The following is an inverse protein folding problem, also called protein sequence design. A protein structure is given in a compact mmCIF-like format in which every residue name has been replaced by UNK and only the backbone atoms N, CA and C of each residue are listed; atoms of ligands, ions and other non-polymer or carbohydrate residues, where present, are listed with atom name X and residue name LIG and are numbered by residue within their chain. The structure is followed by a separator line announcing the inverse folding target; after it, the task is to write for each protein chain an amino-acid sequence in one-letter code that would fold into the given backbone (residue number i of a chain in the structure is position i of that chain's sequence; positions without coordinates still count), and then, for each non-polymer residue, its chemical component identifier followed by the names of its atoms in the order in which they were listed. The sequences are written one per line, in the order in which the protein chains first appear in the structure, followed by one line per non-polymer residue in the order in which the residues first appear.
data_IF_521352542783
#
_entry.id   IF_521352542783
#
_cell.length_a   1.000
_cell.length_b   1.000
_cell.length_c   1.000
_cell.angle_alpha   90.00
_cell.angle_beta   90.00
_cell.angle_gamma   90.00
#
_symmetry.space_group_name_H-M   'P 1'
#
loop_
_entity.id
_entity.type
_entity.pdbx_description
1 polymer ?
#
# COMPACT_ATOMS: atom_id res chain seq x y z
N UNK A 1 -18.16 -22.88 4.02
CA UNK A 1 -18.50 -24.21 3.18
C UNK A 1 -17.56 -24.06 1.91
N UNK A 2 -16.75 -24.97 1.79
CA UNK A 2 -15.57 -24.53 0.69
C UNK A 2 -16.63 -25.21 -0.44
N UNK A 3 -16.57 -24.00 -1.73
CA UNK A 3 -16.79 -24.84 -3.21
C UNK A 3 -16.43 -25.47 -3.64
N UNK A 4 -16.35 -26.84 -4.09
CA UNK A 4 -15.60 -28.11 -4.83
C UNK A 4 -15.20 -26.61 -6.13
N UNK A 5 -13.60 -26.52 -6.30
CA UNK A 5 -13.11 -26.08 -7.67
C UNK A 5 -13.79 -26.91 -8.73
N UNK A 6 -14.09 -25.87 -10.21
CA UNK A 6 -14.46 -26.47 -11.37
C UNK A 6 -12.97 -27.32 -12.20
N UNK A 7 -13.49 -27.79 -13.32
CA UNK A 7 -11.93 -28.40 -13.64
C UNK A 7 -11.74 -26.91 -14.73
N UNK A 8 -12.46 -25.88 -14.84
CA UNK A 8 -12.16 -24.50 -15.36
C UNK A 8 -11.31 -23.88 -14.36
N UNK A 9 -11.70 -23.67 -12.96
CA UNK A 9 -11.22 -23.06 -12.02
C UNK A 9 -9.66 -23.76 -11.88
N UNK A 10 -9.69 -25.30 -11.63
CA UNK A 10 -8.45 -25.81 -11.78
C UNK A 10 -7.63 -25.25 -12.40
N UNK A 11 -7.45 -25.50 -13.73
CA UNK A 11 -6.72 -25.17 -15.08
C UNK A 11 -6.34 -23.49 -14.65
N UNK A 12 -7.22 -22.37 -14.23
CA UNK A 12 -6.63 -21.33 -13.92
C UNK A 12 -5.80 -21.09 -12.65
N UNK A 13 -6.49 -21.81 -11.97
CA UNK A 13 -5.19 -21.72 -10.75
C UNK A 13 -3.74 -22.14 -11.02
N UNK A 14 -4.24 -23.69 -11.59
CA UNK A 14 -2.93 -24.05 -12.23
C UNK A 14 -1.97 -23.13 -13.15
N UNK A 15 -2.25 -22.14 -13.87
CA UNK A 15 -1.68 -21.28 -14.59
C UNK A 15 -1.22 -19.92 -13.69
N UNK A 16 -1.90 -19.62 -13.15
CA UNK A 16 -1.48 -18.95 -12.07
C UNK A 16 -0.66 -19.41 -11.12
N UNK A 17 -0.44 -20.59 -10.29
CA UNK A 17 0.39 -20.87 -9.61
C UNK A 17 1.88 -21.23 -10.95
N UNK A 18 1.57 -21.30 -11.67
CA UNK A 18 2.82 -21.24 -13.46
C UNK A 18 3.57 -19.91 -13.58
N UNK A 19 2.67 -19.25 -13.15
CA UNK A 19 3.42 -17.55 -13.04
C UNK A 19 5.14 -17.41 -13.23
N UNK A 20 5.81 -16.68 -13.93
CA UNK A 20 7.05 -16.40 -13.59
C UNK A 20 6.74 -15.15 -12.35
N UNK A 21 5.61 -14.64 -12.19
CA UNK A 21 5.70 -13.60 -10.59
C UNK A 21 5.56 -14.13 -9.58
N UNK A 22 6.17 -14.44 -8.73
CA UNK A 22 6.04 -14.57 -7.70
C UNK A 22 4.73 -14.14 -6.51
N UNK A 23 4.71 -13.11 -6.80
CA UNK A 23 3.70 -12.19 -6.01
C UNK A 23 2.32 -12.74 -6.53
N UNK A 24 2.18 -13.53 -7.88
CA UNK A 24 0.71 -13.79 -8.38
C UNK A 24 0.74 -15.48 -7.54
N UNK A 25 2.19 -16.05 -7.83
CA UNK A 25 1.71 -17.40 -7.06
C UNK A 25 1.47 -17.33 -5.61
N UNK A 26 1.97 -16.77 -5.18
CA UNK A 26 1.65 -16.10 -3.28
C UNK A 26 0.78 -15.82 -3.16
N UNK A 27 0.33 -14.70 -3.58
CA UNK A 27 -1.58 -13.97 -3.95
C UNK A 27 -2.86 -15.58 -3.83
N UNK A 28 -2.12 -15.92 -5.22
CA UNK A 28 -2.75 -17.47 -5.67
C UNK A 28 -2.83 -18.78 -4.46
N UNK A 29 -1.81 -19.10 -3.99
CA UNK A 29 -1.91 -19.88 -2.49
C UNK A 29 -2.99 -19.19 -1.53
N UNK A 30 -2.82 -17.89 -0.89
CA UNK A 30 -3.44 -17.43 0.15
C UNK A 30 -4.34 -17.31 -0.03
N UNK A 31 -4.89 -16.51 -1.07
CA UNK A 31 -5.96 -15.69 -1.48
C UNK A 31 -6.44 -16.58 -2.22
N UNK A 32 -6.68 -17.26 -3.18
CA UNK A 32 -7.41 -18.49 -3.71
C UNK A 32 -8.06 -19.85 -2.92
N UNK A 33 -6.52 -20.20 -2.68
CA UNK A 33 -6.79 -21.75 -1.93
C UNK A 33 -6.17 -21.98 -0.39
N UNK A 34 -6.53 -20.59 -0.03
CA UNK A 34 -6.94 -20.70 1.57
C UNK A 34 -5.01 -21.06 2.27
N UNK A 35 -4.66 -21.06 1.44
CA UNK A 35 -3.09 -21.62 2.26
C UNK A 35 -2.54 -20.63 3.15
N UNK A 36 -2.19 -21.09 4.35
CA UNK A 36 -2.01 -20.04 5.35
C UNK A 36 -1.17 -19.60 5.02
N UNK A 37 -0.93 -18.45 5.04
CA UNK A 37 0.80 -17.48 5.06
C UNK A 37 1.91 -18.09 5.86
N UNK A 38 2.16 -18.49 7.12
CA UNK A 38 2.54 -19.51 8.02
C UNK A 38 2.61 -21.03 7.50
N UNK A 39 2.38 -21.04 6.36
CA UNK A 39 2.61 -22.52 5.69
C UNK A 39 4.13 -22.32 4.95
N UNK A 40 5.16 -23.38 5.20
CA UNK A 40 6.38 -23.59 3.89
C UNK A 40 6.08 -23.06 2.94
N UNK A 41 5.14 -23.11 2.13
CA UNK A 41 5.07 -23.09 0.33
C UNK A 41 4.63 -21.57 0.63
N UNK A 42 3.81 -20.99 1.03
CA UNK A 42 3.41 -19.16 1.02
C UNK A 42 4.38 -18.62 1.54
N UNK A 43 5.53 -19.10 2.65
CA UNK A 43 6.70 -18.58 2.97
C UNK A 43 7.52 -18.70 1.98
N UNK A 44 7.75 -19.67 0.79
CA UNK A 44 8.95 -19.93 0.83
C UNK A 44 8.59 -19.04 -1.14
N UNK A 45 7.56 -18.91 -1.58
CA UNK A 45 7.06 -17.82 -2.67
C UNK A 45 6.84 -16.54 -2.25
N UNK A 46 6.59 -15.86 -0.65
CA UNK A 46 6.80 -14.77 -0.18
C UNK A 46 7.99 -14.32 0.13
N UNK A 47 9.11 -15.03 -0.12
CA UNK A 47 10.47 -14.78 0.32
C UNK A 47 11.04 -14.16 -1.53
N UNK A 48 10.55 -14.78 -2.60
CA UNK A 48 11.03 -14.97 -4.07
C UNK A 48 10.43 -13.43 -4.55
N UNK A 49 9.35 -13.08 -3.65
CA UNK A 49 8.80 -11.44 -4.46
C UNK A 49 9.36 -10.89 -4.63
N UNK A 50 10.67 -10.18 -3.43
CA UNK A 50 11.81 -9.08 -3.66
C UNK A 50 12.65 -9.32 -4.91
N UNK A 51 12.62 -10.56 -5.63
CA UNK A 51 13.22 -10.78 -6.82
C UNK A 51 12.35 -10.73 -7.96
N UNK A 52 10.77 -10.46 -8.08
CA UNK A 52 10.09 -10.85 -8.99
C UNK A 52 10.28 -9.29 -9.59
N UNK A 53 9.85 -9.52 -10.95
CA UNK A 53 10.36 -8.44 -12.07
C UNK A 53 9.45 -7.49 -11.88
N UNK A 54 7.97 -7.43 -11.20
CA UNK A 54 7.28 -5.82 -10.60
C UNK A 54 7.67 -5.15 -9.58
N UNK A 55 8.09 -6.13 -8.38
CA UNK A 55 8.89 -5.69 -7.32
C UNK A 55 10.31 -4.43 -7.54
N UNK A 56 11.23 -5.90 -8.45
CA UNK A 56 12.34 -4.71 -8.53
C UNK A 56 12.23 -3.82 -9.34
N UNK A 57 11.12 -3.77 -10.26
CA UNK A 57 10.69 -2.69 -11.41
C UNK A 57 10.31 -1.16 -10.62
N UNK A 58 9.27 -1.62 -9.64
CA UNK A 58 8.71 -0.60 -8.39
C UNK A 58 10.14 0.06 -7.46
N UNK A 59 11.57 -0.60 -6.96
CA UNK A 59 12.05 -0.46 -6.04
C UNK A 59 13.33 0.50 -7.78
N UNK A 60 13.14 0.23 -8.63
CA UNK A 60 14.16 0.68 -9.58
C UNK A 60 14.94 2.20 -9.23
N UNK A 61 15.65 2.77 -9.26
CA UNK A 61 16.62 4.04 -9.17
C UNK A 61 16.04 5.01 -7.92
N UNK A 62 15.71 3.98 -6.92
CA UNK A 62 15.89 4.18 -5.33
C UNK A 62 17.08 4.75 -5.23
N UNK A 63 17.49 6.07 -4.13
CA UNK A 63 18.43 6.52 -3.51
C UNK A 63 18.79 6.28 -2.53
N UNK A 64 19.91 6.69 -1.90
CA UNK A 64 20.10 6.29 -0.45
C UNK A 64 19.60 6.66 0.71
N UNK A 65 18.78 7.94 0.15
CA UNK A 65 17.62 8.56 1.12
C UNK A 65 16.40 7.83 1.65
N UNK A 66 16.27 6.48 0.62
CA UNK A 66 15.13 5.80 0.76
C UNK A 66 14.18 6.23 -0.26
N UNK A 67 14.20 7.58 -0.98
CA UNK A 67 13.22 8.15 -1.80
C UNK A 67 13.74 7.67 -3.42
N UNK A 68 12.86 8.18 -4.29
CA UNK A 68 13.75 8.41 -5.75
C UNK A 68 13.46 9.48 -6.42
N UNK A 69 14.84 10.43 -5.61
CA UNK A 69 14.48 11.82 -6.71
C UNK A 69 13.53 13.04 -6.99
N UNK A 70 12.35 12.19 -6.70
CA UNK A 70 11.57 13.34 -7.04
C UNK A 70 10.13 13.36 -5.46
N UNK A 71 9.07 14.44 -5.09
CA UNK A 71 8.38 14.18 -4.29
C UNK A 71 7.72 12.74 -3.70
N UNK A 72 7.68 12.39 -2.54
CA UNK A 72 6.71 10.61 -2.35
C UNK A 72 5.76 10.72 -3.08
N UNK A 73 4.86 11.98 -3.19
CA UNK A 73 3.89 11.90 -3.93
C UNK A 73 3.29 12.07 -5.69
N UNK A 74 5.09 12.19 -5.90
CA UNK A 74 5.16 12.65 -7.49
C UNK A 74 4.02 11.20 -8.06
N UNK A 75 3.15 11.47 -8.93
CA UNK A 75 2.47 10.84 -9.89
C UNK A 75 3.11 9.23 -10.51
N UNK A 76 2.65 8.14 -9.71
CA UNK A 76 3.29 6.90 -10.44
C UNK A 76 5.12 6.72 -10.29
N UNK A 77 5.44 7.42 -9.68
CA UNK A 77 7.27 7.80 -10.12
C UNK A 77 7.24 7.89 -8.67
N UNK A 78 6.99 8.73 -7.83
CA UNK A 78 7.28 8.93 -5.83
C UNK A 78 6.56 7.47 -5.56
N UNK A 79 7.63 7.99 -4.18
CA UNK A 79 7.30 6.40 -3.43
C UNK A 79 5.99 5.93 -3.02
N UNK A 80 5.07 6.82 -2.38
CA UNK A 80 3.71 6.77 -1.94
C UNK A 80 3.12 5.48 -3.02
N UNK A 81 2.79 5.73 -4.45
CA UNK A 81 2.30 4.84 -5.52
C UNK A 81 2.99 3.65 -5.58
N UNK A 82 4.53 3.75 -5.28
CA UNK A 82 5.07 2.89 -5.80
C UNK A 82 4.66 1.65 -4.41
N UNK A 83 4.55 1.93 -3.35
CA UNK A 83 4.36 1.32 -1.80
C UNK A 83 3.23 0.58 -1.48
N UNK A 84 2.29 1.93 -2.41
CA UNK A 84 0.63 0.83 -2.95
C UNK A 84 0.60 -0.03 -3.28
N UNK A 85 1.52 -0.30 -4.37
CA UNK A 85 1.37 -1.16 -5.82
C UNK A 85 2.11 -2.56 -4.60
N UNK A 86 3.51 -2.11 -4.14
CA UNK A 86 4.21 -3.23 -3.55
C UNK A 86 3.63 -3.89 -2.38
N UNK A 87 2.55 -2.88 -1.84
CA UNK A 87 1.92 -3.84 -0.56
C UNK A 87 0.75 -4.90 -1.38
N UNK A 88 0.40 -4.05 -2.62
CA UNK A 88 -0.53 -5.16 -3.21
C UNK A 88 0.23 -6.54 -3.90
N UNK A 89 1.53 -5.76 -4.28
CA UNK A 89 2.25 -6.96 -4.40
C UNK A 89 2.54 -8.41 -3.36
N UNK A 90 2.38 -7.86 -2.05
CA UNK A 90 2.66 -8.29 -1.21
C UNK A 90 4.02 -9.18 -0.48
N UNK A 91 4.77 -7.32 -1.26
CA UNK A 91 6.53 -7.20 -0.81
C UNK A 91 6.65 -7.79 1.20
N UNK A 92 7.57 -8.94 1.16
CA UNK A 92 7.83 -9.30 2.90
C UNK A 92 7.38 -7.73 3.62
N UNK A 93 6.89 -7.88 5.09
CA UNK A 93 7.40 -6.71 5.88
C UNK A 93 8.20 -6.31 5.96
N UNK A 94 9.30 -7.11 6.56
CA UNK A 94 10.77 -7.08 6.83
C UNK A 94 11.47 -6.38 5.63
N UNK A 95 11.29 -6.08 4.44
CA UNK A 95 11.75 -5.80 3.04
C UNK A 95 12.56 -4.45 3.21
N UNK A 96 13.95 -3.99 3.53
CA UNK A 96 14.45 -2.90 3.85
C UNK A 96 14.21 -1.55 2.93
N UNK A 97 13.79 -2.08 1.73
CA UNK A 97 13.73 -0.88 0.49
C UNK A 97 12.48 -0.47 0.82
N UNK A 98 11.72 -1.11 0.86
CA UNK A 98 9.94 -0.72 1.11
C UNK A 98 9.72 -0.16 2.17
N UNK A 99 10.48 -0.24 3.23
CA UNK A 99 10.76 0.30 4.59
C UNK A 99 11.78 1.36 4.64
N UNK A 100 12.35 1.65 3.56
CA UNK A 100 13.40 2.90 3.69
C UNK A 100 12.25 4.21 2.76
N UNK A 101 11.48 3.80 1.59
CA UNK A 101 10.70 4.45 0.79
C UNK A 101 9.56 4.44 1.66
N UNK A 102 8.73 4.14 2.88
CA UNK A 102 7.87 4.55 3.82
C UNK A 102 8.06 5.46 4.71
N UNK A 103 9.64 5.53 4.72
CA UNK A 103 9.97 6.56 5.95
C UNK A 103 9.78 7.53 5.40
N UNK A 104 9.87 8.12 3.73
CA UNK A 104 9.98 8.91 3.18
C UNK A 104 8.79 9.93 2.77
N UNK A 105 7.99 8.49 2.66
CA UNK A 105 5.92 9.36 3.05
C UNK A 105 5.62 9.68 4.39
N UNK A 106 6.48 8.36 5.39
CA UNK A 106 5.69 9.28 6.78
C UNK A 106 6.13 10.57 6.85
N UNK A 107 7.62 11.41 6.54
CA UNK A 107 8.34 12.12 6.63
C UNK A 107 7.22 13.34 6.03
N UNK A 108 7.15 12.80 4.29
CA UNK A 108 6.18 14.28 3.68
C UNK A 108 5.07 14.36 4.59
N UNK A 109 4.43 13.28 4.83
CA UNK A 109 2.82 13.02 5.28
C UNK A 109 3.07 14.05 6.78
N UNK A 110 3.63 14.06 7.44
CA UNK A 110 3.93 14.50 8.47
C UNK A 110 4.65 15.97 8.91
N UNK A 111 5.09 16.26 7.38
CA UNK A 111 5.67 17.63 7.07
C UNK A 111 4.55 18.69 7.36
N UNK A 112 5.34 19.82 7.85
CA UNK A 112 3.92 21.46 8.38
C UNK A 112 3.51 21.62 6.93
N UNK A 113 4.15 21.53 5.99
CA UNK A 113 3.95 21.91 4.57
C UNK A 113 2.15 21.00 4.33
N UNK A 114 2.45 19.44 4.11
CA UNK A 114 1.08 18.95 4.29
C UNK A 114 -0.25 19.00 5.26
N UNK A 115 0.49 19.58 6.53
CA UNK A 115 -0.95 19.71 7.62
C UNK A 115 -1.43 21.01 6.96
N UNK A 116 -0.77 22.08 6.44
CA UNK A 116 -1.30 23.51 6.33
C UNK A 116 -1.97 23.11 4.97
N UNK A 117 -2.16 22.29 4.05
CA UNK A 117 -2.73 22.14 3.14
C UNK A 117 -4.63 21.31 3.07
N UNK A 118 -4.32 21.65 4.70
CA UNK A 118 -5.82 20.89 4.87
C UNK A 118 -6.41 22.13 4.91
N UNK A 119 -7.78 21.99 4.05
CA UNK A 119 -8.93 23.08 4.35
C UNK A 119 -10.13 22.91 4.70
N UNK A 120 -10.74 23.89 5.73
CA UNK A 120 -11.74 23.17 6.23
C UNK A 120 -12.99 24.75 6.00
N UNK A 121 -13.83 23.82 5.09
CA UNK A 121 -15.39 24.86 4.52
C UNK A 121 -16.26 24.28 5.59
N UNK A 122 -17.28 25.35 5.63
CA UNK A 122 -18.50 25.36 6.66
C UNK A 122 -18.09 24.16 7.63
N UNK A 123 -17.50 23.97 8.30
CA UNK A 123 -16.44 22.92 9.64
C UNK A 123 -16.41 21.59 9.27
N UNK A 124 -16.28 21.65 7.92
CA UNK A 124 -15.63 20.17 7.19
C UNK A 124 -14.71 20.09 6.96
N UNK A 125 -13.41 18.92 6.91
CA UNK A 125 -12.41 19.01 6.52
C UNK A 125 -12.26 18.89 4.83
N UNK A 126 -11.83 19.46 4.26
CA UNK A 126 -11.07 19.20 2.73
C UNK A 126 -9.84 18.68 2.40
N UNK A 127 -10.14 16.81 2.17
CA UNK A 127 -8.83 16.45 2.11
C UNK A 127 -8.68 14.96 1.14
N UNK A 128 -7.55 14.64 0.87
CA UNK A 128 -7.45 13.73 0.14
C UNK A 128 -7.01 12.30 1.04
N UNK A 129 -8.09 12.11 1.66
CA UNK A 129 -7.81 10.67 2.39
C UNK A 129 -7.29 9.33 1.83
N UNK A 130 -7.03 9.41 0.13
CA UNK A 130 -6.37 8.47 -0.33
C UNK A 130 -4.72 8.61 0.40
N UNK A 131 -4.51 9.79 0.74
CA UNK A 131 -2.90 10.05 1.02
C UNK A 131 -2.76 9.11 2.52
N UNK A 132 -3.23 9.70 2.98
CA UNK A 132 -3.52 9.14 4.58
C UNK A 132 -3.75 7.72 4.64
N UNK A 133 -4.61 7.60 4.23
CA UNK A 133 -5.29 5.89 4.12
C UNK A 133 -4.67 5.01 3.64
N UNK A 134 -3.83 5.15 1.94
CA UNK A 134 -2.97 4.34 1.48
C UNK A 134 -1.97 4.01 2.29
N UNK A 135 -1.29 4.96 3.02
CA UNK A 135 0.07 5.01 3.65
C UNK A 135 0.21 4.46 5.23
N UNK A 136 -1.29 4.55 5.86
CA UNK A 136 -1.67 3.82 6.77
C UNK A 136 -1.80 2.11 6.61
N UNK A 137 -2.35 1.74 5.13
CA UNK A 137 -2.59 0.19 4.76
C UNK A 137 -0.93 -0.15 4.42
N UNK A 138 -0.21 0.71 3.87
CA UNK A 138 1.22 0.36 3.18
C UNK A 138 2.13 -0.13 4.80
N UNK A 139 2.09 0.76 6.11
CA UNK A 139 2.98 1.03 7.30
C UNK A 139 2.26 -0.30 7.84
N UNK A 140 0.97 -0.23 7.95
CA UNK A 140 0.29 -2.04 8.80
C UNK A 140 1.23 -3.35 8.08
N UNK A 141 1.10 -3.06 6.39
CA UNK A 141 1.74 -4.33 5.83
C UNK A 141 2.81 -4.27 6.14
N UNK A 142 3.88 -3.14 6.27
CA UNK A 142 5.30 -3.51 6.26
C UNK A 142 5.14 -3.63 8.24
N UNK A 143 4.73 -3.85 8.54
CA UNK A 143 4.64 -3.92 10.67
C UNK A 143 5.01 -2.89 11.23
N UNK A 144 4.74 -1.63 10.49
CA UNK A 144 5.40 -0.11 11.29
C UNK A 144 4.58 -0.08 11.63
N UNK A 145 3.60 -0.17 12.54
CA UNK A 145 2.30 -0.14 13.23
C UNK A 145 2.28 0.51 14.56
N UNK A 146 4.03 0.15 14.95
CA UNK A 146 4.23 0.75 16.35
C UNK A 146 4.83 2.45 16.18
N UNK A 147 4.86 3.03 15.17
CA UNK A 147 5.88 4.03 15.27
C UNK A 147 4.57 5.35 15.25
N UNK A 148 4.76 6.70 16.17
CA UNK A 148 3.60 7.47 15.96
C UNK A 148 2.94 8.30 14.89
N UNK A 149 3.89 8.35 14.39
CA UNK A 149 3.39 8.85 12.80
C UNK A 149 2.43 8.13 11.96
N UNK A 150 2.09 7.16 11.96
CA UNK A 150 0.99 6.06 11.48
C UNK A 150 -0.13 6.12 12.45
N UNK A 151 -0.10 5.98 14.04
CA UNK A 151 -0.69 6.44 14.83
C UNK A 151 -1.55 7.49 14.08
N UNK A 152 -1.04 8.58 14.08
CA UNK A 152 -1.66 10.41 13.32
C UNK A 152 -1.99 9.56 12.25
N UNK A 153 -1.98 9.18 11.20
CA UNK A 153 -2.33 8.58 9.71
C UNK A 153 -4.00 8.58 10.58
N UNK A 154 -3.72 7.47 11.35
CA UNK A 154 -5.24 7.36 11.62
C UNK A 154 -6.53 8.25 12.02
N UNK A 155 -5.20 9.22 13.04
CA UNK A 155 -6.11 10.06 13.71
C UNK A 155 -6.38 11.42 12.92
N UNK A 156 -5.85 11.73 12.20
CA UNK A 156 -6.23 12.28 10.80
C UNK A 156 -7.57 11.74 9.69
N UNK A 157 -7.09 10.84 9.24
CA UNK A 157 -8.68 10.45 8.78
C UNK A 157 -9.76 10.20 9.40
N UNK A 158 -9.96 10.19 10.90
CA UNK A 158 -11.50 10.08 11.84
C UNK A 158 -11.45 12.00 11.76
N UNK A 159 -10.85 12.79 12.36
CA UNK A 159 -10.64 13.91 12.53
C UNK A 159 -11.10 14.48 10.92
N UNK A 160 -10.86 13.73 9.84
CA UNK A 160 -11.31 14.44 8.15
C UNK A 160 -12.88 13.46 7.89
N UNK A 161 -13.15 12.80 8.87
CA UNK A 161 -14.57 11.76 8.17
C UNK A 161 -15.78 12.89 8.32
N UNK A 162 -16.42 12.19 7.69
CA UNK A 162 -17.82 13.66 7.23
C UNK A 162 -18.85 13.25 8.40
N UNK A 163 -20.22 14.10 8.58
CA UNK A 163 -21.11 13.05 8.96
C UNK A 163 -21.96 12.14 8.47
N UNK A 164 -21.67 12.15 7.18
CA UNK A 164 -22.63 10.86 6.53
C UNK A 164 -21.10 9.30 6.40
N UNK A 165 -20.04 9.44 7.20
CA UNK A 165 -18.48 8.65 6.90
C UNK A 165 -17.97 8.85 5.76
N UNK A 166 -18.28 9.88 4.89
CA UNK A 166 -17.13 9.72 3.83
C UNK A 166 -16.25 10.89 4.14
N UNK A 167 -15.13 11.15 2.81
CA UNK A 167 -14.49 11.95 2.92
C UNK A 167 -14.45 12.56 1.75
N UNK A 168 -13.91 14.17 1.66
CA UNK A 168 -14.15 15.03 0.35
C UNK A 168 -12.83 15.69 -0.27
N UNK A 169 -12.32 15.91 -1.20
CA UNK A 169 -11.42 16.31 -1.63
C UNK A 169 -11.53 17.44 -2.64
N UNK A 170 -13.00 17.81 -2.76
CA UNK A 170 -13.28 18.70 -4.20
C UNK A 170 -12.82 19.97 -3.25
N UNK A 171 -12.46 20.95 -4.63
CA UNK A 171 -12.15 22.42 -4.11
C UNK A 171 -13.21 23.29 -3.82
N UNK A 172 -13.51 24.04 -3.49
CA UNK A 172 -14.68 24.89 -2.97
C UNK A 172 -15.47 25.44 -4.17
N UNK A 173 -14.56 25.60 -5.28
CA UNK A 173 -14.94 26.18 -6.97
C UNK A 173 -16.05 24.54 -7.49
N UNK A 174 -15.92 23.92 -6.53
CA UNK A 174 -16.10 22.25 -7.22
C UNK A 174 -17.56 21.40 -6.29
N UNK A 175 -18.08 22.49 -5.08
CA UNK A 175 -18.25 22.32 -4.26
C UNK A 175 -19.66 22.74 -4.25
N UNK A 176 -20.83 21.59 -4.47
CA UNK A 176 -22.71 21.84 -4.73
C UNK A 176 -22.78 21.63 -2.98
#
# INVERSE_FOLDING_TARGET
MVIPLTERDETAVTWLLESDDPSIRYATLVELLDVHPDSQWARSEERKIVDGPKVRALLAGQQPDGGFGVSAYAKWTGAHWRLVSLADLNVPADDPHARAAAETVLDWLNSEKHRRDTFIINGLARRHASQEGNALTVCSHLGMGSDPRVARLAELLLSYQWPDGGWNCSRPKDAR
#
